data_IF_315860267173
#
_entry.id   IF_315860267173
#
_cell.length_a   1.000
_cell.length_b   1.000
_cell.length_c   1.000
_cell.angle_alpha   90.00
_cell.angle_beta   90.00
_cell.angle_gamma   90.00
#
_symmetry.space_group_name_H-M   'P 1'
#
loop_
_entity.id
_entity.type
_entity.pdbx_description
1 polymer ?
#
# COMPACT_ATOMS: atom_id res chain seq x y z
N UNK A 1 -13.13 18.70 -19.99
CA UNK A 1 -12.96 17.73 -20.35
C UNK A 1 -12.06 16.84 -18.71
N UNK A 2 -13.82 16.96 -17.82
CA UNK A 2 -13.02 16.46 -16.29
C UNK A 2 -13.44 15.68 -16.49
N UNK A 3 -12.55 14.21 -17.16
CA UNK A 3 -12.60 12.58 -16.68
C UNK A 3 -13.40 12.75 -15.04
N UNK A 4 -14.40 11.80 -14.88
CA UNK A 4 -14.85 12.04 -13.67
C UNK A 4 -14.28 10.75 -13.10
N UNK A 5 -13.29 10.27 -12.20
CA UNK A 5 -12.74 9.39 -11.34
C UNK A 5 -13.20 9.13 -10.08
N UNK A 6 -14.15 8.47 -10.01
CA UNK A 6 -14.43 8.25 -8.41
C UNK A 6 -13.91 7.22 -7.63
N UNK A 7 -13.16 7.07 -7.00
CA UNK A 7 -12.82 6.16 -5.43
C UNK A 7 -14.00 5.32 -5.07
N UNK A 8 -13.77 3.65 -5.13
CA UNK A 8 -14.56 2.85 -5.09
C UNK A 8 -13.86 1.91 -3.76
N UNK A 9 -14.49 1.15 -3.18
CA UNK A 9 -14.69 0.31 -2.43
C UNK A 9 -14.29 -0.87 -3.32
N UNK A 10 -13.43 -2.32 -2.79
CA UNK A 10 -13.72 -3.58 -2.79
C UNK A 10 -14.19 -4.39 -1.94
N UNK A 11 -14.68 -5.33 -2.11
CA UNK A 11 -15.55 -6.43 -1.60
C UNK A 11 -14.33 -7.48 -1.05
N UNK A 12 -13.40 -7.74 -1.82
CA UNK A 12 -12.31 -8.75 -1.96
C UNK A 12 -11.13 -8.11 -0.66
N UNK A 13 -11.29 -6.89 -0.01
CA UNK A 13 -9.98 -6.33 0.61
C UNK A 13 -9.92 -7.13 1.99
N UNK A 14 -8.88 -7.56 1.91
CA UNK A 14 -8.38 -8.76 3.20
C UNK A 14 -7.68 -7.47 4.27
N UNK A 15 -7.88 -8.00 5.71
CA UNK A 15 -7.82 -6.98 6.55
C UNK A 15 -6.04 -6.64 6.73
N UNK A 16 -5.07 -5.78 6.76
CA UNK A 16 -3.93 -5.72 6.81
C UNK A 16 -3.77 -6.22 8.05
N UNK A 17 -2.08 -7.01 7.86
CA UNK A 17 -1.48 -7.84 9.05
C UNK A 17 0.08 -7.46 9.38
N UNK A 18 -0.38 -6.21 10.38
CA UNK A 18 1.32 -6.20 11.20
C UNK A 18 2.45 -6.87 11.81
N UNK A 19 3.24 -7.39 11.40
CA UNK A 19 3.95 -8.09 12.26
C UNK A 19 5.31 -7.02 12.98
N UNK A 20 5.74 -7.45 14.52
CA UNK A 20 6.65 -5.87 14.92
C UNK A 20 7.31 -7.45 15.53
N UNK A 21 8.75 -6.83 15.56
CA UNK A 21 9.85 -7.48 16.41
C UNK A 21 10.54 -6.14 16.84
N UNK A 22 10.67 -6.22 17.84
CA UNK A 22 11.33 -4.78 19.13
C UNK A 22 12.35 -5.78 19.62
N UNK A 23 13.88 -5.17 20.11
CA UNK A 23 14.56 -6.03 20.79
C UNK A 23 15.48 -4.18 21.09
N UNK A 24 15.35 -3.97 22.90
CA UNK A 24 15.61 -2.89 23.38
C UNK A 24 16.83 -3.41 24.30
N UNK A 25 18.21 -2.79 24.32
CA UNK A 25 19.09 -2.97 25.53
C UNK A 25 19.22 -1.13 26.58
N UNK A 26 18.97 -1.13 27.41
CA UNK A 26 19.33 0.21 28.34
C UNK A 26 20.98 -0.04 29.65
N UNK A 27 21.53 0.67 29.41
CA UNK A 27 22.60 0.50 30.09
C UNK A 27 22.68 1.72 31.01
N UNK A 28 23.44 2.01 32.10
CA UNK A 28 23.43 2.86 33.31
C UNK A 28 24.81 2.82 33.91
N UNK A 29 26.34 2.71 33.65
CA UNK A 29 27.47 2.50 33.70
C UNK A 29 27.25 3.12 34.90
N UNK A 30 27.73 2.70 36.44
CA UNK A 30 28.54 3.14 37.44
C UNK A 30 29.61 3.87 37.81
N UNK A 31 30.22 4.18 36.55
CA UNK A 31 31.58 4.79 36.84
C UNK A 31 31.55 5.99 35.82
N UNK A 32 30.69 6.15 35.36
CA UNK A 32 29.75 7.57 34.56
C UNK A 32 28.31 7.62 35.28
N UNK A 33 28.35 8.69 36.63
CA UNK A 33 27.43 9.72 37.06
C UNK A 33 26.38 10.46 36.21
N UNK A 34 25.04 10.40 36.15
CA UNK A 34 24.02 11.01 34.97
C UNK A 34 24.14 10.00 33.57
N UNK A 35 25.01 9.22 33.43
CA UNK A 35 25.03 8.61 32.13
C UNK A 35 24.06 7.47 31.57
N UNK A 36 22.98 7.46 30.93
CA UNK A 36 22.32 6.72 30.42
C UNK A 36 22.28 6.60 28.57
N UNK A 37 22.37 5.24 28.63
CA UNK A 37 22.23 4.77 26.83
C UNK A 37 20.90 3.72 26.58
N UNK A 38 20.19 4.05 25.84
CA UNK A 38 19.44 3.12 25.62
C UNK A 38 19.59 3.24 24.15
N UNK A 39 19.38 1.70 23.02
CA UNK A 39 19.30 1.30 22.25
C UNK A 39 17.86 0.30 21.63
N UNK A 40 17.32 0.52 20.52
CA UNK A 40 15.98 0.05 20.62
C UNK A 40 16.43 -0.22 18.98
N UNK A 41 15.74 -1.54 18.63
CA UNK A 41 15.61 -1.61 17.33
C UNK A 41 14.80 -2.54 16.87
N UNK A 42 13.74 -2.17 15.65
CA UNK A 42 12.52 -2.41 15.58
C UNK A 42 12.80 -2.67 14.45
N UNK A 43 11.36 -3.85 13.94
CA UNK A 43 11.64 -4.13 12.62
C UNK A 43 9.96 -4.54 12.41
N UNK A 44 9.32 -3.88 11.37
CA UNK A 44 8.18 -3.60 11.17
C UNK A 44 7.81 -4.35 9.62
N UNK A 45 6.76 -5.26 9.94
CA UNK A 45 6.83 -5.90 8.72
C UNK A 45 4.85 -5.74 8.18
N UNK A 46 4.59 -5.01 7.27
CA UNK A 46 3.00 -4.25 7.15
C UNK A 46 2.89 -5.50 5.54
N UNK A 47 2.06 -6.48 5.95
CA UNK A 47 1.30 -7.21 5.07
C UNK A 47 -0.21 -7.25 4.58
N UNK A 48 -0.38 -7.19 3.06
CA UNK A 48 -1.44 -7.09 2.85
C UNK A 48 -1.77 -5.94 2.62
N UNK A 49 -1.09 -4.64 2.11
CA UNK A 49 -1.37 -3.62 2.69
C UNK A 49 -2.04 -2.59 1.69
N UNK A 50 -3.39 -2.36 1.66
CA UNK A 50 -4.41 -1.69 0.92
C UNK A 50 -3.88 -0.53 0.61
N UNK A 51 -4.05 -0.42 -1.15
CA UNK A 51 -3.38 0.74 -1.85
C UNK A 51 -4.58 0.77 -3.25
N UNK A 52 -4.69 1.94 -3.25
CA UNK A 52 -5.95 2.36 -4.61
C UNK A 52 -4.83 2.44 -5.96
N UNK A 53 -5.49 1.53 -6.94
CA UNK A 53 -4.54 1.82 -8.04
C UNK A 53 -4.98 2.64 -8.56
N UNK A 54 -3.32 3.18 -9.41
CA UNK A 54 -3.63 4.60 -10.21
C UNK A 54 -4.55 4.44 -11.69
N UNK A 55 -4.86 5.71 -12.38
CA UNK A 55 -5.81 5.78 -13.46
C UNK A 55 -5.36 5.33 -14.68
N UNK A 56 -3.73 5.47 -14.62
CA UNK A 56 -3.13 4.59 -16.16
C UNK A 56 -2.95 3.03 -15.58
N UNK A 57 -2.36 2.74 -14.28
CA UNK A 57 -2.21 1.41 -14.47
C UNK A 57 -3.43 0.69 -14.71
N UNK A 58 -4.88 0.91 -13.94
CA UNK A 58 -5.72 0.24 -14.54
C UNK A 58 -6.30 0.36 -16.02
N UNK A 59 -5.86 1.28 -16.86
CA UNK A 59 -5.94 1.28 -18.14
C UNK A 59 -4.96 0.21 -18.72
N UNK A 60 -3.58 0.21 -18.06
CA UNK A 60 -2.68 -0.75 -18.69
C UNK A 60 -3.09 -2.10 -18.01
N UNK A 61 -3.48 -2.42 -17.20
CA UNK A 61 -4.08 -3.69 -16.58
C UNK A 61 -5.23 -4.01 -17.63
N UNK A 62 -6.34 -3.46 -18.09
CA UNK A 62 -7.27 -3.69 -18.66
C UNK A 62 -6.86 -4.05 -20.30
N UNK A 63 -5.39 -3.36 -20.55
CA UNK A 63 -5.44 -3.65 -22.64
C UNK A 63 -3.89 -4.04 -22.71
N UNK A 64 -3.02 -4.19 -21.51
CA UNK A 64 -1.86 -4.73 -21.28
C UNK A 64 -1.59 -5.72 -19.99
N UNK A 65 -2.19 -6.05 -20.18
CA UNK A 65 -2.33 -7.36 -19.19
C UNK A 65 -1.77 -9.06 -19.41
N UNK A 66 -1.60 -9.98 -18.86
CA UNK A 66 -2.00 -11.54 -19.61
C UNK A 66 -3.68 -11.69 -19.14
N UNK A 67 -4.40 -11.15 -18.64
CA UNK A 67 -5.89 -11.54 -18.77
C UNK A 67 -6.48 -10.54 -20.18
N UNK A 68 -7.24 -11.93 -20.54
CA UNK A 68 -7.95 -11.18 -21.94
C UNK A 68 -8.53 -9.97 -21.76
N UNK A 69 -8.60 -9.30 -22.97
CA UNK A 69 -9.61 -8.02 -22.91
C UNK A 69 -11.06 -8.55 -23.07
N UNK A 70 -11.60 -7.81 -22.19
CA UNK A 70 -13.06 -7.76 -22.07
C UNK A 70 -14.19 -8.12 -21.25
N UNK A 71 -15.04 -8.40 -20.53
CA UNK A 71 -15.54 -8.83 -19.44
C UNK A 71 -14.96 -9.76 -18.74
N UNK A 72 -14.47 -10.58 -18.71
CA UNK A 72 -13.47 -11.25 -17.85
C UNK A 72 -12.40 -10.90 -17.01
N UNK A 73 -12.37 -9.08 -17.77
CA UNK A 73 -11.16 -8.70 -17.10
C UNK A 73 -11.65 -7.39 -15.99
N UNK A 74 -11.52 -8.05 -14.74
CA UNK A 74 -12.11 -6.32 -13.74
C UNK A 74 -11.69 -5.49 -13.93
N UNK A 75 -10.66 -5.07 -14.60
CA UNK A 75 -10.09 -3.71 -14.80
C UNK A 75 -10.19 -3.00 -16.27
N UNK A 76 -10.98 -3.65 -17.15
CA UNK A 76 -12.12 -3.23 -17.88
C UNK A 76 -13.25 -3.04 -17.63
N UNK A 77 -13.81 -3.19 -16.44
CA UNK A 77 -14.99 -3.46 -15.90
C UNK A 77 -15.36 -1.89 -15.18
N UNK A 78 -14.07 -1.13 -14.92
CA UNK A 78 -13.87 -0.11 -14.00
C UNK A 78 -13.78 0.83 -14.59
N UNK A 79 -13.85 1.24 -16.39
CA UNK A 79 -13.68 1.79 -17.34
C UNK A 79 -15.26 2.10 -18.07
N UNK A 80 -15.68 3.08 -17.97
CA UNK A 80 -16.78 3.68 -18.79
C UNK A 80 -16.98 4.61 -20.16
N UNK A 81 -16.73 4.16 -21.22
CA UNK A 81 -16.70 4.81 -22.37
C UNK A 81 -18.64 5.84 -22.60
N UNK A 82 -18.36 6.72 -23.53
CA UNK A 82 -19.37 7.23 -24.45
C UNK A 82 -19.16 6.67 -25.63
N UNK A 83 -20.57 6.91 -26.57
CA UNK A 83 -20.83 6.32 -27.59
C UNK A 83 -19.63 6.85 -28.70
N UNK A 84 -18.84 7.20 -28.63
CA UNK A 84 -17.79 8.30 -29.28
C UNK A 84 -16.70 7.72 -28.67
N UNK A 85 -16.17 6.43 -27.83
CA UNK A 85 -15.49 5.50 -27.31
C UNK A 85 -14.44 6.49 -26.36
N UNK A 86 -14.97 8.12 -26.25
CA UNK A 86 -14.36 8.79 -24.99
C UNK A 86 -14.41 8.39 -23.52
N UNK A 87 -13.23 8.12 -22.93
CA UNK A 87 -13.49 7.75 -21.15
C UNK A 87 -14.66 8.71 -20.34
N UNK A 88 -15.38 8.31 -20.15
CA UNK A 88 -16.37 9.38 -19.51
C UNK A 88 -16.22 9.12 -17.57
N UNK A 89 -15.85 7.82 -17.63
CA UNK A 89 -15.49 7.06 -16.00
C UNK A 89 -14.20 6.48 -15.85
N UNK A 90 -13.96 6.26 -14.46
CA UNK A 90 -12.51 5.61 -14.13
C UNK A 90 -12.46 5.22 -12.96
N UNK A 91 -13.18 4.27 -12.20
CA UNK A 91 -12.88 3.41 -10.76
C UNK A 91 -11.90 4.02 -10.52
N UNK A 92 -11.45 3.91 -9.25
CA UNK A 92 -10.44 3.48 -8.45
C UNK A 92 -10.42 2.66 -7.55
N UNK A 93 -10.62 1.33 -7.71
CA UNK A 93 -10.41 0.44 -6.55
C UNK A 93 -9.57 0.46 -5.16
N UNK A 94 -9.61 0.08 -4.08
CA UNK A 94 -8.04 -0.60 -3.04
C UNK A 94 -8.11 -1.97 -3.39
N UNK A 95 -6.70 -2.15 -3.22
CA UNK A 95 -6.29 -3.41 -3.24
C UNK A 95 -4.93 -4.13 -2.28
N UNK A 96 -5.00 -5.21 -1.51
CA UNK A 96 -3.91 -5.57 -1.36
C UNK A 96 -2.86 -5.57 -2.12
N UNK A 97 -1.48 -5.27 -2.12
CA UNK A 97 -0.59 -4.91 -3.57
C UNK A 97 0.06 -4.83 -2.85
N UNK A 98 0.80 -4.29 -1.97
CA UNK A 98 2.36 -4.16 -0.91
C UNK A 98 2.45 -4.81 0.26
N UNK A 99 3.53 -5.17 0.28
CA UNK A 99 4.32 -5.45 1.90
C UNK A 99 5.26 -4.31 2.02
N UNK A 100 5.43 -3.73 3.13
CA UNK A 100 5.57 -2.51 3.40
C UNK A 100 6.84 -3.20 4.71
N UNK A 101 8.06 -2.80 4.63
CA UNK A 101 9.04 -3.29 5.57
C UNK A 101 9.51 -1.66 5.98
N UNK A 102 9.34 -1.78 6.98
CA UNK A 102 9.94 -0.90 8.29
C UNK A 102 11.46 -1.30 9.29
N UNK A 103 12.52 -0.94 9.08
CA UNK A 103 13.49 -1.32 10.06
C UNK A 103 14.43 -0.53 10.68
N UNK A 104 14.97 -0.26 11.51
CA UNK A 104 16.07 0.78 12.42
C UNK A 104 16.22 0.88 13.51
N UNK A 105 17.42 1.74 14.06
CA UNK A 105 17.94 1.55 15.24
C UNK A 105 17.16 2.84 15.79
N UNK A 106 16.51 3.19 17.04
CA UNK A 106 16.74 4.22 17.58
C UNK A 106 17.59 4.31 19.01
N UNK A 107 18.34 5.22 19.35
CA UNK A 107 19.52 5.45 20.63
C UNK A 107 18.88 7.12 21.04
N UNK A 108 18.73 6.67 22.46
CA UNK A 108 18.61 7.43 23.42
C UNK A 108 19.45 7.60 24.29
N UNK A 109 20.15 8.51 24.91
CA UNK A 109 20.77 9.47 25.71
C UNK A 109 20.53 10.20 26.68
#
# INVERSE_FOLDING_TARGET
>A
NTGYSPNAGNEDLKEETADTYTLGITASPSFLENFNIAVDYYDITIKDAIRSIDNEKILKECYDSSVPFGEGNRFCGDITRDTEGNITQLIQREFNLADEKSRGYDVSM
#
